data_IF_101778082752
#
_entry.id   IF_101778082752
#
_cell.length_a   1.000
_cell.length_b   1.000
_cell.length_c   1.000
_cell.angle_alpha   90.00
_cell.angle_beta   90.00
_cell.angle_gamma   90.00
#
_symmetry.space_group_name_H-M   'P 1'
#
loop_
_entity.id
_entity.type
_entity.pdbx_description
1 polymer ?
#
# COMPACT_ATOMS: atom_id res chain seq x y z
N UNK A 1 26.68 73.31 7.30
CA UNK A 1 26.83 72.20 7.24
C UNK A 1 28.22 71.31 7.96
N UNK A 2 27.70 70.72 8.74
CA UNK A 2 29.34 70.46 9.52
C UNK A 2 29.76 69.26 9.02
N UNK A 3 31.14 68.63 8.80
CA UNK A 3 31.38 67.44 8.14
C UNK A 3 31.07 66.08 8.84
N UNK A 4 30.83 66.64 10.36
CA UNK A 4 30.20 65.07 11.14
C UNK A 4 28.35 65.13 10.80
N UNK A 5 27.56 65.94 10.57
CA UNK A 5 26.36 65.67 10.01
C UNK A 5 26.34 64.76 8.26
N UNK A 6 27.46 64.97 7.97
CA UNK A 6 27.59 64.03 6.85
C UNK A 6 27.70 62.62 6.96
N UNK A 7 28.71 62.09 7.78
CA UNK A 7 29.00 61.23 8.55
C UNK A 7 27.84 59.95 9.25
N UNK A 8 26.64 61.05 9.90
CA UNK A 8 25.77 60.24 10.38
C UNK A 8 24.57 60.25 9.40
N UNK A 9 24.45 60.89 8.20
CA UNK A 9 23.88 60.77 7.16
C UNK A 9 23.87 59.55 6.56
N UNK A 10 25.26 59.05 6.27
CA UNK A 10 26.38 58.05 5.99
C UNK A 10 25.95 56.95 6.16
N UNK A 11 25.83 57.12 7.43
CA UNK A 11 25.71 55.57 8.42
C UNK A 11 24.00 55.14 8.36
N UNK A 12 23.23 56.33 8.83
CA UNK A 12 22.07 56.32 8.44
C UNK A 12 21.34 55.05 6.93
N UNK A 13 22.10 55.88 5.64
CA UNK A 13 21.98 55.79 4.47
C UNK A 13 22.55 54.12 4.64
N UNK A 14 23.37 54.00 5.39
CA UNK A 14 24.15 52.36 4.92
C UNK A 14 23.51 50.83 5.85
N UNK A 15 22.60 51.54 6.82
CA UNK A 15 22.20 50.45 7.48
C UNK A 15 20.58 50.41 6.75
N UNK A 16 20.39 51.21 6.71
CA UNK A 16 19.05 50.84 5.49
C UNK A 16 19.41 50.10 4.34
N UNK A 17 20.36 50.18 3.29
CA UNK A 17 20.82 49.79 2.62
C UNK A 17 21.45 47.97 2.92
N UNK A 18 21.32 48.09 4.37
CA UNK A 18 22.09 47.15 4.81
C UNK A 18 20.90 45.46 4.68
N UNK A 19 20.04 46.82 5.62
CA UNK A 19 18.64 45.94 5.72
C UNK A 19 17.64 45.86 4.52
N UNK A 20 17.84 46.36 3.34
CA UNK A 20 17.21 46.34 2.54
C UNK A 20 17.87 45.07 1.61
N UNK A 21 18.73 45.00 1.64
CA UNK A 21 19.70 43.86 0.84
C UNK A 21 19.57 42.72 1.66
N UNK A 22 19.24 42.65 2.69
CA UNK A 22 19.12 41.66 4.01
C UNK A 22 17.37 40.89 3.39
N UNK A 23 16.55 41.64 3.26
CA UNK A 23 15.15 41.99 2.88
C UNK A 23 14.79 41.29 1.55
N UNK A 24 16.27 41.52 0.13
CA UNK A 24 16.19 41.29 -0.87
C UNK A 24 16.76 39.99 -0.60
N UNK A 25 17.80 39.47 -0.29
CA UNK A 25 18.24 37.98 -0.21
C UNK A 25 17.25 37.34 0.39
N UNK A 26 16.22 37.22 1.71
CA UNK A 26 15.23 36.75 2.02
C UNK A 26 13.96 36.10 0.84
N UNK A 27 14.09 37.71 0.17
CA UNK A 27 12.56 37.35 -1.03
C UNK A 27 13.36 36.35 -2.05
N UNK A 28 14.77 36.12 -2.07
CA UNK A 28 15.65 35.21 -3.34
C UNK A 28 15.24 33.70 -2.71
N UNK A 29 15.28 33.64 -1.44
CA UNK A 29 15.80 32.23 -0.87
C UNK A 29 14.54 32.10 -0.91
N UNK A 30 13.08 32.52 -0.99
CA UNK A 30 11.84 32.11 -0.59
C UNK A 30 11.36 31.65 -1.96
N UNK A 31 12.01 32.77 -3.45
CA UNK A 31 12.02 32.42 -4.83
C UNK A 31 12.52 30.80 -4.81
N UNK A 32 13.62 30.85 -4.80
CA UNK A 32 14.24 29.64 -4.52
C UNK A 32 13.50 28.08 -4.25
N UNK A 33 13.26 28.38 -2.51
CA UNK A 33 11.90 27.22 -2.46
C UNK A 33 10.87 27.34 -3.35
N UNK A 34 10.44 28.23 -3.48
CA UNK A 34 9.31 28.06 -4.24
C UNK A 34 9.64 27.29 -6.24
N UNK A 35 10.49 27.52 -6.42
CA UNK A 35 10.92 27.03 -7.79
C UNK A 35 11.23 25.62 -7.41
N UNK A 36 12.14 25.31 -6.73
CA UNK A 36 12.11 24.08 -6.18
C UNK A 36 10.76 23.12 -5.85
N UNK A 37 9.77 23.54 -5.44
CA UNK A 37 8.54 23.45 -5.52
C UNK A 37 8.04 23.03 -6.15
N UNK A 38 8.02 23.76 -7.28
CA UNK A 38 7.44 24.06 -8.69
C UNK A 38 8.34 22.84 -9.66
N UNK A 39 9.92 22.69 -9.55
CA UNK A 39 10.08 21.70 -9.90
C UNK A 39 9.59 20.21 -9.60
N UNK A 40 9.68 20.18 -8.33
CA UNK A 40 8.75 18.74 -8.10
C UNK A 40 7.49 18.77 -8.39
N UNK A 41 6.27 19.49 -8.86
CA UNK A 41 5.15 19.49 -8.86
C UNK A 41 5.15 18.77 -10.28
N UNK A 42 6.14 19.78 -11.00
CA UNK A 42 6.34 19.07 -12.60
C UNK A 42 7.01 17.84 -12.89
N UNK A 43 7.68 17.13 -11.92
CA UNK A 43 8.48 15.94 -12.51
C UNK A 43 6.89 14.87 -11.90
N UNK A 44 6.51 15.17 -11.28
CA UNK A 44 4.89 14.45 -10.60
C UNK A 44 3.94 14.23 -11.76
N UNK A 45 3.76 15.67 -12.22
CA UNK A 45 2.88 15.73 -13.64
C UNK A 45 3.69 14.76 -14.60
N UNK A 46 4.62 14.75 -14.64
CA UNK A 46 5.41 14.26 -15.86
C UNK A 46 5.28 12.93 -15.58
N UNK A 47 5.74 12.26 -14.31
CA UNK A 47 5.29 10.69 -14.23
C UNK A 47 3.89 10.48 -14.64
N UNK A 48 3.03 11.69 -13.99
CA UNK A 48 1.47 10.94 -13.99
C UNK A 48 0.88 10.64 -14.98
N UNK A 49 1.49 11.97 -15.87
CA UNK A 49 1.77 11.90 -17.60
C UNK A 49 1.82 10.17 -18.48
N UNK A 50 2.84 10.35 -17.88
CA UNK A 50 3.58 8.95 -18.13
C UNK A 50 2.65 7.61 -18.10
N UNK A 51 2.26 7.35 -16.61
CA UNK A 51 0.88 6.76 -16.26
C UNK A 51 -0.53 6.57 -17.38
N UNK A 52 -0.81 7.78 -17.47
CA UNK A 52 -2.03 8.17 -18.13
C UNK A 52 -1.72 7.35 -19.22
N UNK A 53 -0.43 8.14 -20.09
CA UNK A 53 -0.17 8.02 -21.44
C UNK A 53 -0.07 5.93 -21.76
N UNK A 54 0.86 5.39 -20.87
CA UNK A 54 0.22 3.55 -20.81
C UNK A 54 -0.76 3.30 -21.11
N UNK A 55 -1.74 3.83 -19.90
CA UNK A 55 -3.27 3.47 -19.49
C UNK A 55 -4.06 3.36 -20.19
N UNK A 56 -3.81 4.37 -21.23
CA UNK A 56 -4.91 4.87 -22.32
C UNK A 56 -4.29 3.88 -23.28
N UNK A 57 -2.83 4.24 -24.00
CA UNK A 57 -2.74 2.92 -24.79
C UNK A 57 -2.90 1.72 -24.75
N UNK A 58 -2.87 1.01 -23.32
CA UNK A 58 -3.10 -0.06 -23.34
C UNK A 58 -4.56 -0.68 -23.09
N UNK A 59 -5.18 0.41 -22.86
CA UNK A 59 -7.14 0.16 -22.82
C UNK A 59 -6.96 0.38 -24.16
N UNK A 60 -7.05 1.27 -24.93
CA UNK A 60 -6.64 1.46 -26.20
C UNK A 60 -6.74 0.18 -27.38
N UNK A 61 -5.49 -0.36 -27.00
CA UNK A 61 -5.14 -2.25 -27.65
C UNK A 61 -6.33 -2.46 -27.38
N UNK A 62 -6.81 -3.19 -25.79
CA UNK A 62 -7.55 -3.59 -25.65
C UNK A 62 -9.06 -3.73 -25.94
N UNK A 63 -9.40 -2.96 -25.88
CA UNK A 63 -10.72 -2.13 -26.79
C UNK A 63 -11.03 -2.65 -28.04
N UNK A 64 -9.52 -2.28 -29.21
CA UNK A 64 -9.71 -2.65 -30.76
C UNK A 64 -9.66 -3.93 -30.47
N UNK A 65 -8.35 -4.81 -29.58
CA UNK A 65 -8.46 -6.23 -29.57
C UNK A 65 -9.82 -6.79 -29.31
N UNK A 66 -10.52 -6.46 -28.61
CA UNK A 66 -12.25 -7.01 -28.23
C UNK A 66 -12.95 -6.83 -29.18
N UNK A 67 -12.95 -5.68 -30.31
CA UNK A 67 -13.47 -5.50 -31.03
C UNK A 67 -13.30 -6.24 -32.25
N UNK A 68 -12.13 -6.20 -32.45
CA UNK A 68 -11.77 -7.34 -34.09
C UNK A 68 -11.65 -8.92 -33.52
N UNK A 69 -11.30 -9.45 -32.41
CA UNK A 69 -10.67 -10.69 -32.03
C UNK A 69 -12.07 -11.36 -31.28
N UNK A 70 -12.67 -10.46 -30.31
CA UNK A 70 -13.70 -11.12 -29.23
C UNK A 70 -15.29 -10.68 -30.42
N UNK A 71 -15.76 -10.32 -31.02
CA UNK A 71 -16.64 -9.72 -31.84
C UNK A 71 -17.54 -8.66 -30.74
N UNK A 72 -17.05 -8.00 -29.61
CA UNK A 72 -17.91 -7.46 -28.76
C UNK A 72 -18.34 -6.40 -29.28
N UNK A 73 -19.64 -5.76 -28.92
CA UNK A 73 -19.95 -4.75 -29.49
C UNK A 73 -19.85 -3.56 -29.25
N UNK A 74 -19.37 -1.98 -29.94
CA UNK A 74 -18.86 -0.78 -29.71
C UNK A 74 -19.05 -0.38 -28.31
N UNK A 75 -20.52 -0.56 -27.99
CA UNK A 75 -21.50 -0.30 -26.96
C UNK A 75 -21.32 -1.28 -25.85
N UNK A 76 -20.84 -1.96 -25.68
CA UNK A 76 -19.79 -3.04 -24.33
C UNK A 76 -18.48 -2.34 -24.23
N UNK A 77 -17.69 -2.27 -25.27
CA UNK A 77 -16.43 -1.62 -24.89
C UNK A 77 -16.17 0.02 -24.65
N UNK A 78 -17.38 0.70 -25.08
CA UNK A 78 -17.65 1.94 -24.54
C UNK A 78 -18.65 1.89 -23.24
N UNK A 79 -19.05 1.43 -23.08
CA UNK A 79 -19.71 1.08 -21.67
C UNK A 79 -18.52 0.75 -20.45
N UNK A 80 -17.41 -0.24 -20.99
CA UNK A 80 -16.27 -0.81 -19.96
C UNK A 80 -15.32 0.66 -20.25
N UNK A 81 -15.48 1.19 -20.93
CA UNK A 81 -14.71 2.68 -20.35
C UNK A 81 -15.33 3.78 -19.86
N UNK A 82 -16.45 3.89 -19.83
CA UNK A 82 -17.72 4.64 -18.95
C UNK A 82 -17.48 4.23 -17.85
N UNK A 83 -17.51 3.05 -17.44
CA UNK A 83 -17.15 2.66 -15.98
C UNK A 83 -16.20 2.67 -15.35
N UNK A 84 -15.28 2.43 -16.31
CA UNK A 84 -13.70 3.00 -15.90
C UNK A 84 -13.45 4.29 -15.56
N UNK A 85 -13.54 5.62 -15.85
CA UNK A 85 -13.81 6.62 -16.01
C UNK A 85 -14.81 6.71 -14.96
N UNK A 86 -15.89 6.66 -14.17
CA UNK A 86 -16.44 6.90 -13.10
C UNK A 86 -15.71 5.81 -11.89
N UNK A 87 -15.51 4.97 -11.94
CA UNK A 87 -14.56 4.43 -11.18
C UNK A 87 -13.36 5.28 -10.76
N UNK A 88 -12.72 5.60 -11.83
CA UNK A 88 -11.25 6.55 -11.50
C UNK A 88 -11.71 7.93 -10.67
N UNK A 89 -13.33 8.40 -11.20
CA UNK A 89 -13.46 10.18 -10.58
C UNK A 89 -14.05 9.63 -9.23
N UNK A 90 -14.60 8.50 -8.60
CA UNK A 90 -15.25 8.41 -7.71
C UNK A 90 -13.94 8.26 -6.65
N UNK A 91 -13.06 7.13 -7.25
CA UNK A 91 -11.52 7.02 -6.44
C UNK A 91 -10.96 8.13 -5.92
N UNK A 92 -10.69 8.95 -6.91
CA UNK A 92 -10.33 10.38 -7.10
C UNK A 92 -10.89 11.54 -6.16
N UNK A 93 -12.51 11.61 -5.58
CA UNK A 93 -12.90 12.23 -4.91
C UNK A 93 -12.97 11.38 -3.37
N UNK A 94 -12.45 10.08 -3.23
CA UNK A 94 -13.29 9.42 -1.77
C UNK A 94 -12.05 9.12 -1.29
N UNK A 95 -10.71 8.48 -2.15
CA UNK A 95 -9.47 8.28 -1.36
C UNK A 95 -8.81 9.36 -0.62
N UNK A 96 -8.98 10.58 -1.14
CA UNK A 96 -8.36 11.33 0.04
C UNK A 96 -8.84 11.96 1.27
N UNK A 97 -10.17 11.74 1.41
CA UNK A 97 -10.82 11.61 2.76
C UNK A 97 -10.60 10.45 3.40
N UNK A 98 -10.84 9.04 2.25
CA UNK A 98 -10.39 7.88 3.35
C UNK A 98 -9.19 7.94 3.75
N UNK A 99 -8.05 8.41 3.20
CA UNK A 99 -6.45 8.57 3.58
C UNK A 99 -6.51 9.49 4.71
N UNK A 100 -7.19 10.76 4.78
CA UNK A 100 -6.93 11.53 6.06
C UNK A 100 -7.74 11.25 7.24
N UNK A 101 -8.89 10.34 7.28
CA UNK A 101 -9.94 9.99 8.07
C UNK A 101 -8.80 8.23 8.53
N UNK A 102 -8.55 7.59 7.54
CA UNK A 102 -7.09 6.63 7.93
C UNK A 102 -6.02 7.32 8.93
N UNK A 103 -5.75 8.67 8.89
CA UNK A 103 -4.60 9.13 9.39
C UNK A 103 -4.74 9.52 10.68
N UNK A 104 -5.94 10.46 11.10
CA UNK A 104 -6.31 10.85 12.24
C UNK A 104 -6.77 9.93 13.06
N UNK A 105 -7.46 8.69 12.44
CA UNK A 105 -7.82 7.38 13.36
C UNK A 105 -6.33 7.04 14.49
N UNK A 106 -5.48 6.47 12.90
CA UNK A 106 -3.89 5.71 13.35
C UNK A 106 -3.80 6.61 14.29
N UNK A 107 -3.41 8.00 14.46
CA UNK A 107 -2.90 9.18 15.41
C UNK A 107 -3.77 9.05 16.62
N UNK A 108 -4.54 9.00 16.43
CA UNK A 108 -5.78 8.59 18.02
C UNK A 108 -5.57 7.43 18.18
N UNK A 109 -5.53 6.25 17.82
CA UNK A 109 -5.39 5.16 18.71
C UNK A 109 -3.90 4.47 18.79
N UNK A 110 -3.00 5.31 18.17
CA UNK A 110 -1.56 5.71 18.98
C UNK A 110 -1.35 6.63 19.81
N UNK A 111 -1.90 7.64 19.85
CA UNK A 111 -1.81 8.56 21.50
C UNK A 111 -2.32 8.13 22.42
N UNK A 112 -3.82 7.13 22.06
CA UNK A 112 -4.53 6.32 23.45
C UNK A 112 -3.88 5.39 23.57
N UNK A 113 -3.09 4.51 22.99
CA UNK A 113 -2.36 3.17 23.10
C UNK A 113 -1.13 3.96 24.42
N UNK A 114 -0.57 4.70 23.94
CA UNK A 114 0.67 5.57 24.43
C UNK A 114 0.22 5.96 25.20
N UNK A 115 -0.45 6.26 25.96
CA UNK A 115 -1.33 7.20 27.36
C UNK A 115 -1.44 5.90 28.79
N UNK A 116 -1.58 4.67 28.03
CA UNK A 116 -1.97 3.83 28.80
C UNK A 116 -1.23 2.93 29.43
N UNK A 117 0.18 3.09 29.28
CA UNK A 117 0.75 1.57 29.47
C UNK A 117 2.46 2.10 29.95
N UNK A 118 2.69 1.75 31.69
CA UNK A 118 3.53 2.36 32.85
C UNK A 118 4.33 1.02 32.55
N UNK A 119 5.35 0.48 31.69
CA UNK A 119 6.68 -0.17 31.90
C UNK A 119 7.67 0.14 31.67
N UNK A 120 7.97 0.72 32.88
CA UNK A 120 9.80 0.59 32.96
C UNK A 120 9.98 -0.49 32.50
N UNK A 121 11.09 -1.04 31.90
CA UNK A 121 12.10 -1.90 31.67
C UNK A 121 12.36 -2.87 30.58
N UNK A 122 12.69 -2.85 29.41
CA UNK A 122 12.98 -3.88 28.70
C UNK A 122 11.93 -4.81 27.65
N UNK A 123 11.51 -3.45 26.71
CA UNK A 123 11.03 -3.93 25.42
C UNK A 123 11.67 -3.88 24.12
N UNK A 124 11.95 -4.61 23.02
CA UNK A 124 12.78 -4.15 21.81
C UNK A 124 12.08 -3.99 20.80
N UNK A 125 11.05 -3.07 21.16
CA UNK A 125 9.61 -2.50 20.10
C UNK A 125 9.68 -0.86 20.44
N UNK A 126 11.29 -0.62 19.87
CA UNK A 126 11.31 1.08 19.21
C UNK A 126 10.79 1.19 17.93
N UNK A 127 9.46 1.76 18.10
CA UNK A 127 9.22 2.41 16.63
C UNK A 127 8.04 1.66 15.66
N UNK A 128 6.93 0.58 16.39
CA UNK A 128 5.68 0.44 15.71
C UNK A 128 5.61 -0.23 14.85
N UNK A 129 6.55 -0.35 13.77
CA UNK A 129 6.69 -0.58 12.42
C UNK A 129 7.19 -2.10 11.77
N UNK A 130 6.07 -3.51 13.03
CA UNK A 130 6.35 -4.88 12.40
C UNK A 130 5.55 -4.34 10.98
N UNK A 131 6.36 -4.84 9.95
CA UNK A 131 5.99 -4.65 8.58
C UNK A 131 5.56 -6.32 8.66
N UNK A 132 4.50 -7.16 8.71
CA UNK A 132 4.90 -7.94 8.59
C UNK A 132 5.09 -8.81 7.03
N UNK A 133 5.86 -9.54 7.59
CA UNK A 133 6.44 -10.50 6.23
C UNK A 133 5.53 -11.81 6.21
N UNK A 134 4.28 -11.30 6.55
CA UNK A 134 3.47 -12.75 6.39
C UNK A 134 2.77 -13.09 4.98
N UNK A 135 2.93 -11.97 4.64
CA UNK A 135 2.16 -12.32 3.45
C UNK A 135 2.99 -12.68 1.95
N UNK A 136 4.75 -12.66 2.34
CA UNK A 136 5.82 -12.36 1.40
C UNK A 136 5.92 -11.49 0.47
N UNK A 137 7.37 -11.94 0.24
CA UNK A 137 7.73 -10.17 -0.93
C UNK A 137 9.43 -11.06 -0.91
N UNK A 138 9.52 -9.88 -1.93
CA UNK A 138 11.01 -9.60 -2.46
C UNK A 138 11.69 -8.44 -2.33
N UNK A 139 12.88 -9.07 -1.11
CA UNK A 139 13.73 -7.96 -0.79
C UNK A 139 15.22 -7.69 -1.92
N UNK A 140 14.60 -6.53 -2.24
CA UNK A 140 15.30 -6.12 -3.55
C UNK A 140 16.76 -4.93 -3.08
N UNK A 141 16.61 -4.72 -1.89
CA UNK A 141 17.70 -3.95 -1.25
C UNK A 141 18.24 -3.89 -0.16
N UNK A 142 19.55 -3.25 0.33
CA UNK A 142 20.09 -4.20 1.71
C UNK A 142 19.00 -3.76 2.83
N UNK A 143 18.27 -4.43 4.10
CA UNK A 143 17.25 -4.05 4.96
C UNK A 143 17.85 -4.31 6.33
N UNK A 144 18.73 -3.77 6.96
CA UNK A 144 19.31 -4.22 8.14
C UNK A 144 17.79 -4.00 9.14
N UNK A 145 18.01 -5.14 9.85
CA UNK A 145 16.87 -5.31 11.27
C UNK A 145 18.20 -5.81 12.66
N UNK A 146 17.75 -5.18 13.92
CA UNK A 146 18.09 -5.26 14.95
C UNK A 146 18.32 -6.32 15.49
N UNK A 147 19.14 -6.93 16.05
CA UNK A 147 19.34 -8.43 16.87
C UNK A 147 20.24 -7.94 18.26
N UNK A 148 19.87 -8.74 19.03
CA UNK A 148 20.20 -8.65 20.56
C UNK A 148 21.92 -8.95 20.57
N UNK A 149 22.15 -7.66 20.71
CA UNK A 149 23.89 -7.92 20.96
C UNK A 149 24.63 -6.91 19.25
N UNK A 150 23.25 -6.86 18.24
CA UNK A 150 24.26 -6.19 17.15
C UNK A 150 23.16 -5.71 16.27
N UNK A 151 23.48 -5.33 14.76
CA UNK A 151 22.60 -5.25 13.72
C UNK A 151 22.79 -6.39 12.51
N UNK A 152 21.59 -6.70 12.58
CA UNK A 152 21.74 -8.11 10.81
C UNK A 152 21.37 -6.90 10.13
N UNK A 153 22.22 -7.50 8.54
CA UNK A 153 21.92 -6.68 7.54
C UNK A 153 21.45 -7.99 6.46
N UNK A 154 20.48 -7.81 5.60
CA UNK A 154 19.50 -8.60 4.77
C UNK A 154 19.74 -8.21 3.47
N UNK A 155 19.69 -9.09 2.40
CA UNK A 155 19.83 -8.62 1.20
C UNK A 155 21.11 -8.29 0.66
N UNK A 156 22.10 -8.68 1.14
CA UNK A 156 23.62 -8.29 0.68
C UNK A 156 24.09 -9.68 -0.89
N UNK A 157 23.31 -10.19 -0.80
CA UNK A 157 23.40 -11.77 -1.85
C UNK A 157 22.57 -11.19 -3.31
N UNK A 158 22.17 -10.06 -3.32
CA UNK A 158 20.68 -10.45 -4.65
C UNK A 158 19.46 -10.74 -4.12
N UNK A 159 18.51 -10.78 -4.85
CA UNK A 159 16.97 -10.68 -4.86
C UNK A 159 16.90 -11.63 -3.96
N UNK A 160 16.50 -11.98 -2.52
CA UNK A 160 15.96 -12.93 -2.04
C UNK A 160 14.49 -13.13 -1.66
N UNK A 161 13.68 -14.52 -1.49
CA UNK A 161 12.30 -14.21 -1.94
C UNK A 161 12.05 -14.70 -0.18
N UNK A 162 11.43 -13.96 0.81
CA UNK A 162 10.78 -14.48 1.78
C UNK A 162 9.22 -15.17 1.36
N UNK A 163 9.55 -16.19 2.22
CA UNK A 163 8.50 -17.52 1.80
C UNK A 163 7.59 -17.27 2.99
N UNK A 164 6.51 -17.34 3.11
CA UNK A 164 5.31 -17.27 4.23
C UNK A 164 6.17 -18.59 4.64
N UNK A 165 6.46 -18.69 5.89
CA UNK A 165 6.34 -20.14 6.46
C UNK A 165 5.49 -20.40 7.83
N UNK A 166 5.12 -21.43 7.79
CA UNK A 166 3.70 -21.73 8.81
C UNK A 166 4.49 -22.68 9.31
N UNK A 167 3.75 -22.78 10.65
CA UNK A 167 3.95 -24.21 11.60
C UNK A 167 3.39 -25.35 11.22
N UNK A 168 3.76 -26.76 10.68
CA UNK A 168 3.21 -28.05 10.77
C UNK A 168 2.94 -28.42 11.96
N UNK A 169 1.70 -29.60 11.40
CA UNK A 169 0.75 -30.16 13.20
C UNK A 169 1.98 -31.14 13.64
N UNK A 170 2.96 -31.02 13.07
CA UNK A 170 4.45 -31.55 13.47
C UNK A 170 5.31 -30.90 14.11
N UNK A 171 5.37 -29.78 14.38
CA UNK A 171 5.81 -28.46 14.93
C UNK A 171 6.96 -28.00 14.38
N UNK A 172 7.02 -28.93 12.73
CA UNK A 172 7.79 -28.44 12.02
C UNK A 172 7.90 -26.61 10.92
N UNK A 173 8.65 -25.96 10.55
CA UNK A 173 8.59 -25.13 9.95
C UNK A 173 9.03 -25.09 8.92
N UNK A 174 7.51 -24.74 7.73
CA UNK A 174 7.37 -25.12 6.36
C UNK A 174 7.36 -23.88 5.31
N UNK A 175 7.64 -23.73 4.40
CA UNK A 175 7.09 -23.45 3.29
C UNK A 175 5.43 -23.12 2.99
N UNK A 176 4.79 -22.42 3.17
CA UNK A 176 3.17 -21.93 2.57
C UNK A 176 3.63 -21.95 1.33
N UNK A 177 3.40 -23.26 0.49
CA UNK A 177 3.15 -23.39 -1.12
C UNK A 177 1.96 -23.04 -1.04
N UNK A 178 1.37 -21.40 -2.12
CA UNK A 178 0.40 -20.95 -2.28
C UNK A 178 -0.62 -21.82 -3.24
N UNK A 179 -0.79 -23.25 -3.30
CA UNK A 179 -1.97 -24.25 -3.71
C UNK A 179 -2.62 -24.21 -2.37
N UNK A 180 -4.02 -23.58 -2.20
CA UNK A 180 -5.00 -23.92 -1.48
C UNK A 180 -4.94 -25.75 -0.90
N UNK A 181 -4.58 -26.09 0.29
CA UNK A 181 -5.06 -27.36 0.79
C UNK A 181 -6.36 -27.71 0.37
N UNK A 182 -6.28 -28.89 -0.76
CA UNK A 182 -7.40 -29.15 -1.59
C UNK A 182 -7.76 -30.86 -0.51
N UNK A 183 -9.08 -29.81 -0.10
CA UNK A 183 -9.75 -30.86 1.17
C UNK A 183 -10.44 -32.04 0.39
N UNK A 184 -9.71 -33.46 -0.02
CA UNK A 184 -10.60 -34.64 -0.20
C UNK A 184 -11.47 -35.23 0.74
N UNK A 185 -12.83 -35.17 0.56
CA UNK A 185 -14.02 -36.10 1.21
C UNK A 185 -14.27 -37.06 0.54
N UNK A 186 -13.99 -38.77 1.17
CA UNK A 186 -13.91 -39.81 0.59
C UNK A 186 -15.46 -40.18 1.86
N UNK A 187 -16.74 -40.67 1.36
CA UNK A 187 -17.77 -41.24 1.64
C UNK A 187 -17.78 -42.18 0.97
N UNK A 188 -18.11 -43.48 2.51
CA UNK A 188 -18.46 -45.03 1.85
C UNK A 188 -19.78 -44.50 2.46
N UNK A 189 -20.70 -45.91 1.30
CA UNK A 189 -22.17 -45.81 1.65
C UNK A 189 -22.02 -47.30 1.77
N UNK A 190 -22.22 -47.84 2.85
CA UNK A 190 -22.69 -49.49 2.62
C UNK A 190 -24.31 -49.55 2.91
N UNK A 191 -25.12 -49.56 1.83
CA UNK A 191 -26.36 -50.27 2.30
C UNK A 191 -27.06 -51.82 1.86
N UNK A 192 -27.84 -52.49 2.53
CA UNK A 192 -27.75 -53.95 2.29
C UNK A 192 -29.62 -53.31 1.21
N UNK A 193 -29.98 -52.59 1.53
CA UNK A 193 -31.19 -51.82 0.90
C UNK A 193 -31.27 -50.80 -0.40
N UNK A 194 -31.61 -51.21 -1.46
CA UNK A 194 -31.00 -50.28 -2.43
C UNK A 194 -32.06 -49.24 -2.45
N UNK A 195 -33.95 -49.38 -2.16
CA UNK A 195 -35.09 -48.78 -2.10
C UNK A 195 -34.94 -47.93 -0.76
N UNK A 196 -34.19 -47.98 0.33
CA UNK A 196 -33.96 -47.52 1.57
C UNK A 196 -32.66 -46.01 1.15
N UNK A 197 -31.62 -46.62 0.28
CA UNK A 197 -31.00 -45.50 -0.33
C UNK A 197 -31.36 -44.56 -1.14
N UNK A 198 -31.81 -44.45 -1.93
CA UNK A 198 -32.75 -43.53 -3.09
C UNK A 198 -33.92 -43.05 -1.96
N UNK A 199 -34.13 -43.08 -0.73
CA UNK A 199 -35.06 -42.11 0.31
C UNK A 199 -34.12 -41.50 0.75
N UNK A 200 -33.44 -42.31 1.26
CA UNK A 200 -32.54 -41.57 1.86
C UNK A 200 -31.24 -40.05 1.11
N UNK A 201 -30.97 -40.69 0.00
CA UNK A 201 -30.13 -39.97 -1.28
C UNK A 201 -30.26 -38.31 -0.73
N UNK A 202 -31.21 -37.58 -0.24
CA UNK A 202 -31.63 -36.33 -0.33
C UNK A 202 -30.54 -35.64 1.49
N UNK A 203 -30.99 -36.78 2.44
CA UNK A 203 -30.13 -36.42 3.86
C UNK A 203 -28.68 -36.75 3.51
N UNK A 204 -28.38 -37.90 2.81
CA UNK A 204 -26.73 -37.79 2.21
C UNK A 204 -26.16 -36.57 1.40
N UNK A 205 -26.72 -36.27 0.72
CA UNK A 205 -26.31 -35.10 0.14
C UNK A 205 -26.60 -33.77 0.95
N UNK A 206 -27.23 -33.29 1.94
CA UNK A 206 -27.72 -32.45 3.17
C UNK A 206 -26.00 -32.70 3.86
N UNK A 207 -26.26 -33.68 4.35
CA UNK A 207 -24.81 -34.07 5.02
C UNK A 207 -23.58 -34.15 4.25
N UNK A 208 -23.27 -34.49 2.81
CA UNK A 208 -22.05 -33.92 2.38
C UNK A 208 -21.76 -32.26 2.24
N UNK A 209 -23.05 -31.46 1.91
CA UNK A 209 -22.84 -29.79 2.09
C UNK A 209 -22.83 -29.31 2.88
N UNK A 210 -23.25 -30.27 3.87
CA UNK A 210 -22.65 -29.54 5.69
C UNK A 210 -21.40 -29.60 5.49
N UNK A 211 -20.84 -30.90 5.50
CA UNK A 211 -19.33 -30.81 5.39
C UNK A 211 -18.51 -30.68 4.81
N UNK A 212 -18.69 -29.91 3.66
CA UNK A 212 -17.88 -29.27 2.45
C UNK A 212 -17.91 -27.55 3.31
N UNK A 213 -19.06 -27.18 3.39
CA UNK A 213 -19.68 -25.83 4.40
C UNK A 213 -18.54 -26.02 5.47
N UNK A 214 -18.23 -26.80 6.41
CA UNK A 214 -17.20 -26.56 7.70
C UNK A 214 -16.07 -27.07 7.03
N UNK A 215 -15.49 -27.67 5.87
CA UNK A 215 -14.21 -27.75 5.40
C UNK A 215 -13.83 -26.61 4.99
N UNK A 216 -14.51 -25.53 4.27
CA UNK A 216 -14.34 -23.97 3.78
C UNK A 216 -13.96 -23.71 4.70
N UNK A 217 -14.69 -23.12 5.93
CA UNK A 217 -14.63 -22.38 7.70
C UNK A 217 -13.78 -23.08 8.13
N UNK A 218 -13.38 -23.98 7.95
CA UNK A 218 -11.81 -23.93 8.78
C UNK A 218 -10.79 -24.04 7.96
N UNK A 219 -10.70 -23.21 7.02
CA UNK A 219 -9.60 -22.70 6.39
C UNK A 219 -9.02 -21.46 7.00
#
# INVERSE_FOLDING_TARGET
MNETDQIDSLDATTAALERTLGDTAAMAASFDATLRGMQGTLAETTRDLGNLERGFSGGLRRAFDGLIFDGRSLSDTLGSVARSMIDTAYAAAVNPVMKQAGSLLADGINAAVSGAMPFAGGAPFSQGRVMPFAKGGVVSSPVSFGMRGGTGLMGEAGPEAIMPLARGADGQLGVRGGGGQTVNVTMHVSTPDVQGFQRSQSQIAARMGRMLGQGQRNR
#
